data_IF_567841898905
#
_entry.id   IF_567841898905
#
_cell.length_a   1.000
_cell.length_b   1.000
_cell.length_c   1.000
_cell.angle_alpha   90.00
_cell.angle_beta   90.00
_cell.angle_gamma   90.00
#
_symmetry.space_group_name_H-M   'P 1'
#
loop_
_entity.id
_entity.type
_entity.pdbx_description
1 polymer ?
#
# COMPACT_ATOMS: atom_id res chain seq x y z
N UNK A 1 28.55 17.10 14.44
CA UNK A 1 28.75 15.44 14.42
C UNK A 1 27.45 14.87 13.46
N UNK A 2 27.46 14.00 12.36
CA UNK A 2 27.05 13.28 11.83
C UNK A 2 26.00 12.51 12.23
N UNK A 3 24.87 12.96 13.05
CA UNK A 3 23.82 11.67 12.62
C UNK A 3 23.79 10.67 11.71
N UNK A 4 23.76 9.36 11.87
CA UNK A 4 23.11 8.54 10.87
C UNK A 4 24.45 7.74 9.27
N UNK A 5 25.90 8.00 9.91
CA UNK A 5 26.69 7.62 9.37
C UNK A 5 26.48 5.44 9.41
N UNK A 6 27.18 5.06 8.13
CA UNK A 6 26.80 3.88 8.23
C UNK A 6 27.29 2.97 9.50
N UNK A 7 28.23 3.39 10.10
CA UNK A 7 28.79 2.72 10.88
C UNK A 7 28.18 2.95 12.75
N UNK A 8 27.09 4.26 12.31
CA UNK A 8 26.71 4.23 13.45
C UNK A 8 25.41 3.22 13.89
N UNK A 9 24.89 2.91 12.65
CA UNK A 9 23.93 2.14 12.76
C UNK A 9 24.18 0.39 12.40
N UNK A 10 25.53 -0.17 12.27
CA UNK A 10 26.20 -0.74 12.86
C UNK A 10 26.26 -0.94 14.01
N UNK A 11 26.81 -0.65 14.71
CA UNK A 11 27.10 -0.54 16.19
C UNK A 11 25.77 -0.47 17.12
N UNK A 12 24.58 0.37 16.82
CA UNK A 12 23.08 -0.09 16.85
C UNK A 12 22.57 -0.97 16.80
N UNK A 13 23.22 -1.83 15.66
CA UNK A 13 22.23 -3.42 15.80
C UNK A 13 23.11 -4.28 16.04
N UNK A 14 24.15 -4.15 16.74
CA UNK A 14 25.26 -4.62 17.53
C UNK A 14 24.35 -4.93 19.04
N UNK A 15 24.45 -3.58 19.38
CA UNK A 15 23.53 -3.16 21.16
C UNK A 15 22.01 -3.73 21.04
N UNK A 16 21.45 -3.44 19.91
CA UNK A 16 19.92 -4.31 19.32
C UNK A 16 20.41 -6.03 19.80
N UNK A 17 20.74 -6.67 18.77
CA UNK A 17 21.62 -7.91 19.26
C UNK A 17 21.72 -8.39 20.62
N UNK A 18 22.28 -7.53 21.44
CA UNK A 18 22.46 -7.74 23.13
C UNK A 18 21.72 -7.83 23.61
N UNK A 19 20.85 -6.75 22.87
CA UNK A 19 19.47 -6.93 24.16
C UNK A 19 18.22 -7.63 24.21
N UNK A 20 17.99 -8.01 22.44
CA UNK A 20 17.07 -9.11 21.75
C UNK A 20 18.07 -10.81 22.87
N UNK A 21 19.27 -11.13 22.70
CA UNK A 21 19.59 -12.30 23.22
C UNK A 21 18.88 -12.39 24.64
N UNK A 22 18.74 -11.23 25.59
CA UNK A 22 18.62 -11.83 26.36
C UNK A 22 17.38 -11.89 26.89
N UNK A 23 16.37 -11.85 26.20
CA UNK A 23 14.97 -12.48 25.87
C UNK A 23 14.96 -13.66 24.84
N UNK A 24 15.78 -14.33 24.60
CA UNK A 24 15.79 -15.85 23.65
C UNK A 24 15.74 -15.48 22.41
N UNK A 25 16.05 -14.35 21.46
CA UNK A 25 15.68 -13.72 20.39
C UNK A 25 17.29 -13.14 19.96
N UNK A 26 17.13 -13.54 18.18
CA UNK A 26 18.77 -13.23 17.62
C UNK A 26 17.45 -12.51 16.25
N UNK A 27 18.43 -11.35 15.76
CA UNK A 27 18.22 -10.95 13.78
C UNK A 27 18.31 -12.20 13.35
N UNK A 28 17.69 -12.17 12.45
CA UNK A 28 17.63 -12.91 10.72
C UNK A 28 18.80 -11.59 10.02
N UNK A 29 20.05 -12.60 9.83
CA UNK A 29 21.14 -11.66 9.22
C UNK A 29 20.36 -11.81 7.58
N UNK A 30 19.91 -12.98 7.04
CA UNK A 30 19.19 -12.93 5.56
C UNK A 30 17.94 -11.63 5.62
N UNK A 31 17.26 -11.26 6.85
CA UNK A 31 16.41 -10.11 6.80
C UNK A 31 16.57 -8.78 7.16
N UNK A 32 17.89 -8.67 7.98
CA UNK A 32 18.11 -7.57 8.24
C UNK A 32 19.18 -6.98 7.43
N UNK A 33 18.90 -5.45 6.63
CA UNK A 33 19.56 -4.82 5.75
C UNK A 33 19.71 -3.34 6.41
N UNK A 34 20.99 -2.72 6.30
CA UNK A 34 20.96 -1.45 6.55
C UNK A 34 21.15 -0.62 5.28
N UNK A 35 20.16 0.27 4.75
CA UNK A 35 19.43 1.04 3.64
C UNK A 35 19.74 2.55 3.79
N UNK A 36 20.14 3.18 2.65
CA UNK A 36 19.86 4.86 2.96
C UNK A 36 18.40 5.30 2.20
N UNK A 37 18.16 6.08 3.42
CA UNK A 37 16.49 6.17 3.01
C UNK A 37 16.20 6.84 1.46
N UNK A 38 17.77 7.39 0.64
CA UNK A 38 17.18 7.70 -0.30
C UNK A 38 17.08 6.75 -1.41
N UNK A 39 17.92 5.41 -0.98
CA UNK A 39 17.57 4.14 -1.95
C UNK A 39 15.85 3.75 -1.37
N UNK A 40 15.40 3.82 -0.39
CA UNK A 40 14.21 3.32 0.04
C UNK A 40 14.20 1.84 0.82
N UNK A 41 13.02 1.67 1.15
CA UNK A 41 12.73 0.13 1.30
C UNK A 41 11.11 -0.31 2.00
N UNK A 42 11.15 -1.43 1.94
CA UNK A 42 9.73 -1.70 1.89
C UNK A 42 9.30 -2.01 4.05
N UNK A 43 8.25 -1.74 4.48
CA UNK A 43 7.67 -1.54 5.61
C UNK A 43 6.45 -1.92 5.73
N UNK A 44 5.76 -3.25 6.34
CA UNK A 44 4.14 -3.47 5.91
C UNK A 44 3.62 -2.96 5.10
N UNK A 45 4.36 -3.35 3.57
CA UNK A 45 3.49 -3.62 2.69
C UNK A 45 3.53 -1.64 1.81
N UNK A 46 4.15 -0.99 2.58
CA UNK A 46 4.63 0.47 2.34
C UNK A 46 5.97 0.47 1.66
N UNK A 47 5.99 0.93 1.07
CA UNK A 47 7.81 1.50 -0.01
C UNK A 47 8.16 2.66 0.69
N UNK A 48 9.01 3.21 1.44
CA UNK A 48 9.58 4.31 2.23
C UNK A 48 11.13 4.55 1.66
N UNK A 49 10.78 5.86 0.88
CA UNK A 49 11.27 6.62 -0.21
C UNK A 49 11.92 8.02 0.18
N UNK A 50 13.18 8.61 0.85
CA UNK A 50 13.40 10.24 0.59
C UNK A 50 13.99 10.44 -0.76
N UNK A 51 12.84 11.73 -1.45
CA UNK A 51 12.86 11.60 -2.71
C UNK A 51 12.90 13.24 -2.74
N UNK A 52 13.48 14.21 -4.29
CA UNK A 52 13.29 15.18 -4.51
C UNK A 52 11.27 15.75 -4.86
N UNK A 53 10.91 16.59 -4.01
CA UNK A 53 9.55 16.88 -4.66
C UNK A 53 9.70 17.92 -5.58
N UNK A 54 8.11 16.92 -6.51
CA UNK A 54 8.24 17.64 -7.83
C UNK A 54 7.52 18.91 -7.20
N UNK A 55 7.95 19.61 -8.43
CA UNK A 55 7.79 21.30 -8.62
C UNK A 55 7.91 21.97 -7.29
N UNK A 56 9.17 21.65 -6.19
CA UNK A 56 9.49 22.44 -5.23
C UNK A 56 10.88 22.40 -5.38
N UNK A 57 11.64 23.46 -5.90
CA UNK A 57 12.95 23.31 -5.59
C UNK A 57 13.84 23.29 -4.88
N UNK A 58 14.73 21.98 -5.10
CA UNK A 58 15.55 21.57 -4.01
C UNK A 58 15.07 20.79 -2.71
N UNK A 59 13.72 20.83 -2.46
CA UNK A 59 13.26 20.15 -1.53
C UNK A 59 12.82 18.81 -1.26
N UNK A 60 13.61 17.62 -0.17
CA UNK A 60 13.46 16.21 0.06
C UNK A 60 12.29 16.14 0.58
N UNK A 61 11.43 15.07 -0.09
CA UNK A 61 10.00 14.54 1.00
C UNK A 61 10.54 13.17 1.04
N UNK A 62 9.89 12.48 2.12
CA UNK A 62 9.39 11.06 2.22
C UNK A 62 8.53 10.88 1.74
N UNK A 63 8.19 10.06 0.75
CA UNK A 63 7.10 9.27 0.31
C UNK A 63 6.75 7.93 0.68
N UNK A 64 5.64 7.30 1.27
CA UNK A 64 5.67 6.03 1.50
C UNK A 64 4.07 5.90 0.21
N UNK A 65 4.42 5.25 0.07
CA UNK A 65 3.67 4.49 -1.21
C UNK A 65 3.31 3.07 -1.26
N UNK A 66 2.64 1.77 -1.53
CA UNK A 66 1.96 0.59 -1.77
C UNK A 66 3.79 -0.16 -2.55
N UNK A 67 3.96 -0.83 -1.77
CA UNK A 67 5.23 -1.70 -2.33
C UNK A 67 4.60 -2.31 -3.53
N UNK A 68 5.56 -2.68 -4.27
CA UNK A 68 5.44 -3.75 -5.38
C UNK A 68 4.46 -4.84 -5.25
N UNK A 69 5.57 -5.11 -3.97
CA UNK A 69 5.05 -6.55 -3.69
C UNK A 69 3.78 -6.65 -2.73
N UNK A 70 3.24 -5.85 -2.22
CA UNK A 70 1.48 -5.21 -1.69
C UNK A 70 0.69 -5.40 -3.04
N UNK A 71 1.43 -4.71 -4.11
CA UNK A 71 0.15 -4.42 -5.33
C UNK A 71 -0.12 -5.51 -6.15
N UNK A 72 0.78 -6.60 -6.33
CA UNK A 72 1.25 -8.03 -6.52
C UNK A 72 0.15 -9.57 -6.11
N UNK A 73 0.32 -8.73 -4.62
CA UNK A 73 0.01 -9.72 -3.47
C UNK A 73 -2.13 -9.46 -3.96
N UNK A 74 -2.79 -7.90 -4.18
CA UNK A 74 -3.78 -7.92 -3.89
C UNK A 74 -4.05 -8.33 -5.61
N UNK A 75 -3.50 -7.85 -6.82
CA UNK A 75 -3.86 -8.16 -7.99
C UNK A 75 -3.88 -9.80 -8.33
N UNK A 76 -2.84 -11.33 -7.61
CA UNK A 76 -2.73 -11.59 -7.85
C UNK A 76 -4.45 -12.50 -7.02
N UNK A 77 -4.85 -11.88 -5.58
CA UNK A 77 -5.95 -11.95 -5.34
C UNK A 77 -7.65 -12.36 -6.09
N UNK A 78 -7.18 -10.77 -6.98
CA UNK A 78 -7.93 -10.24 -8.11
C UNK A 78 -8.04 -11.34 -9.15
N UNK A 79 -6.63 -12.18 -9.41
CA UNK A 79 -6.96 -13.40 -10.64
C UNK A 79 -7.56 -14.22 -10.36
N UNK A 80 -7.10 -14.88 -8.80
CA UNK A 80 -7.91 -15.91 -8.28
C UNK A 80 -9.34 -15.55 -8.49
N UNK A 81 -9.89 -14.48 -8.00
CA UNK A 81 -11.59 -14.32 -7.73
C UNK A 81 -11.97 -14.38 -9.01
N UNK A 82 -11.73 -13.28 -10.11
CA UNK A 82 -11.88 -13.50 -11.54
C UNK A 82 -11.66 -14.46 -12.62
N UNK A 83 -11.61 -15.91 -11.91
CA UNK A 83 -11.50 -16.96 -13.03
C UNK A 83 -13.12 -17.13 -13.32
N UNK A 84 -13.03 -18.08 -14.59
CA UNK A 84 -14.42 -18.36 -15.39
C UNK A 84 -15.31 -19.30 -14.05
N UNK A 85 -14.69 -20.25 -13.63
CA UNK A 85 -15.68 -21.02 -13.02
C UNK A 85 -15.99 -20.91 -11.47
N UNK A 86 -15.36 -19.48 -10.69
CA UNK A 86 -15.70 -19.36 -9.85
C UNK A 86 -16.93 -18.51 -8.97
N UNK A 87 -17.80 -18.17 -10.17
CA UNK A 87 -19.18 -17.28 -9.57
C UNK A 87 -20.19 -17.42 -10.21
N UNK A 88 -21.45 -17.90 -10.39
CA UNK A 88 -22.88 -18.23 -11.14
C UNK A 88 -23.33 -17.23 -11.78
N UNK A 89 -22.90 -15.79 -10.97
CA UNK A 89 -23.70 -14.87 -11.54
C UNK A 89 -22.58 -12.94 -11.62
N UNK A 90 -22.31 -12.28 -12.53
CA UNK A 90 -21.69 -11.08 -12.18
C UNK A 90 -21.72 -10.47 -10.39
N UNK A 91 -23.46 -10.09 -10.22
CA UNK A 91 -23.25 -9.92 -8.60
C UNK A 91 -22.61 -10.59 -7.66
N UNK A 92 -22.55 -11.93 -7.98
CA UNK A 92 -21.87 -13.07 -6.81
C UNK A 92 -20.69 -12.61 -6.96
N UNK A 93 -19.37 -12.31 -8.02
CA UNK A 93 -18.30 -12.00 -8.37
C UNK A 93 -18.01 -10.60 -7.45
N UNK A 94 -18.76 -9.54 -8.26
CA UNK A 94 -18.70 -8.31 -7.50
C UNK A 94 -18.75 -8.77 -6.03
N UNK A 95 -19.87 -9.56 -5.21
CA UNK A 95 -19.88 -8.76 -4.11
C UNK A 95 -18.58 -9.77 -3.07
N UNK A 96 -18.17 -10.78 -3.99
CA UNK A 96 -16.17 -11.39 -3.22
C UNK A 96 -15.17 -10.00 -3.88
N UNK A 97 -15.19 -9.91 -4.87
CA UNK A 97 -14.45 -8.97 -5.57
C UNK A 97 -14.39 -7.44 -4.72
N UNK A 98 -15.55 -6.85 -4.46
CA UNK A 98 -15.21 -5.57 -3.82
C UNK A 98 -14.55 -5.40 -2.03
N UNK A 99 -15.04 -6.00 -1.38
CA UNK A 99 -14.49 -6.18 -0.09
C UNK A 99 -13.11 -6.10 -0.13
N UNK A 100 -12.94 -7.02 -0.83
CA UNK A 100 -11.30 -6.91 -1.18
C UNK A 100 -10.56 -5.85 -2.26
N UNK A 101 -10.77 -5.35 -2.93
CA UNK A 101 -10.27 -3.80 -3.15
C UNK A 101 -10.58 -2.85 -2.33
N UNK A 102 -11.84 -2.92 -1.40
CA UNK A 102 -12.29 -1.57 -0.55
C UNK A 102 -11.45 -1.95 0.77
N UNK A 103 -10.90 -3.24 1.25
CA UNK A 103 -10.24 -2.98 2.34
C UNK A 103 -8.88 -2.93 2.38
N UNK A 104 -7.99 -3.38 0.93
CA UNK A 104 -7.12 -2.68 0.66
C UNK A 104 -7.05 -0.99 0.35
N UNK A 105 -7.67 -0.70 -0.79
CA UNK A 105 -7.46 0.75 -0.36
C UNK A 105 -7.86 1.30 0.72
N UNK A 106 -8.27 0.81 1.94
CA UNK A 106 -8.81 1.58 3.05
C UNK A 106 -7.31 1.55 4.11
N UNK A 107 -6.50 0.73 3.42
CA UNK A 107 -4.63 0.47 4.01
C UNK A 107 -4.68 1.12 4.11
N UNK A 108 -3.79 1.70 2.25
CA UNK A 108 -3.43 2.31 1.68
C UNK A 108 -3.67 3.80 1.55
N UNK A 109 -4.44 4.41 1.84
CA UNK A 109 -5.51 5.62 1.14
C UNK A 109 -4.96 6.84 2.63
N UNK A 110 -3.53 6.61 3.30
CA UNK A 110 -3.27 7.18 3.80
C UNK A 110 -1.84 7.68 3.67
N UNK A 111 -1.21 6.60 2.27
CA UNK A 111 0.15 7.49 1.69
C UNK A 111 0.17 7.95 -0.01
N UNK A 112 1.19 7.94 -0.36
CA UNK A 112 0.90 8.69 -2.02
C UNK A 112 0.32 7.59 -2.48
N UNK A 113 -0.87 6.86 -2.83
CA UNK A 113 -1.37 5.99 -3.25
C UNK A 113 -2.57 5.99 -4.78
N UNK A 114 -2.74 7.10 -4.84
CA UNK A 114 -3.21 7.64 -6.22
C UNK A 114 -3.25 6.98 -7.67
N UNK A 115 -1.93 6.77 -7.73
CA UNK A 115 -1.37 6.28 -9.24
C UNK A 115 -1.60 4.48 -8.81
N UNK A 116 -1.46 4.47 -7.56
CA UNK A 116 -1.48 2.48 -7.84
C UNK A 116 -3.12 2.48 -7.54
N UNK A 117 -3.82 3.02 -7.03
CA UNK A 117 -4.95 2.89 -7.07
C UNK A 117 -5.80 2.95 -8.61
N UNK A 118 -5.09 3.82 -9.15
CA UNK A 118 -5.60 4.13 -10.82
C UNK A 118 -5.33 2.85 -11.35
N UNK A 119 -4.06 2.23 -11.37
CA UNK A 119 -3.57 1.13 -11.69
C UNK A 119 -4.36 -0.20 -11.06
N UNK A 120 -4.71 -0.23 -10.11
CA UNK A 120 -5.18 -1.44 -9.89
C UNK A 120 -6.79 -1.34 -10.09
N UNK A 121 -7.61 -0.18 -10.18
CA UNK A 121 -8.69 -0.27 -10.85
C UNK A 121 -9.01 -0.42 -12.33
N UNK A 122 -7.84 -0.32 -12.94
CA UNK A 122 -8.10 -0.29 -14.48
C UNK A 122 -7.88 -2.05 -14.85
N UNK A 123 -6.58 -2.17 -13.75
CA UNK A 123 -6.41 -3.81 -13.70
C UNK A 123 -7.86 -4.71 -13.64
N UNK A 124 -8.38 -4.46 -12.31
CA UNK A 124 -9.84 -5.07 -11.86
C UNK A 124 -10.76 -5.09 -12.80
N UNK A 125 -10.92 -3.88 -13.35
CA UNK A 125 -12.15 -3.39 -14.57
C UNK A 125 -11.98 -4.11 -15.62
N UNK A 126 -10.84 -4.44 -16.46
CA UNK A 126 -10.43 -5.47 -17.66
C UNK A 126 -10.66 -6.86 -16.82
N UNK A 127 -9.84 -7.36 -15.68
CA UNK A 127 -10.70 -8.80 -15.23
C UNK A 127 -11.87 -9.14 -15.18
N UNK A 128 -12.68 -8.18 -15.03
CA UNK A 128 -14.32 -8.39 -14.69
C UNK A 128 -14.65 -8.66 -16.47
N UNK A 129 -14.71 -7.39 -16.98
CA UNK A 129 -14.79 -7.28 -18.28
C UNK A 129 -14.44 -8.21 -19.58
N UNK A 130 -12.99 -9.13 -18.97
CA UNK A 130 -12.68 -9.96 -19.49
C UNK A 130 -13.49 -11.20 -19.27
N UNK A 131 -13.88 -11.23 -17.78
CA UNK A 131 -14.94 -12.21 -17.46
C UNK A 131 -16.25 -12.13 -17.93
N UNK A 132 -16.46 -11.39 -18.47
CA UNK A 132 -18.44 -11.21 -18.74
C UNK A 132 -18.03 -11.65 -20.26
N UNK A 133 -17.22 -11.19 -21.13
CA UNK A 133 -17.21 -11.61 -22.19
C UNK A 133 -16.46 -13.25 -22.47
N UNK A 134 -15.78 -13.78 -21.56
CA UNK A 134 -15.46 -15.49 -21.93
C UNK A 134 -16.76 -15.67 -21.44
N UNK A 135 -17.89 -15.44 -20.56
CA UNK A 135 -18.77 -16.50 -20.40
C UNK A 135 -19.85 -15.48 -21.40
N UNK A 136 -20.20 -14.67 -21.98
CA UNK A 136 -21.06 -14.46 -23.42
C UNK A 136 -20.78 -14.52 -24.19
N UNK A 137 -20.16 -15.72 -24.71
CA UNK A 137 -19.02 -15.96 -26.05
C UNK A 137 -20.05 -15.97 -27.05
N UNK A 138 -21.72 -15.36 -27.03
CA UNK A 138 -22.16 -14.75 -28.58
C UNK A 138 -22.96 -13.20 -28.57
N UNK A 139 -22.60 -12.67 -27.53
CA UNK A 139 -23.25 -11.28 -27.49
C UNK A 139 -21.76 -10.56 -27.95
N UNK A 140 -22.58 -9.40 -28.64
CA UNK A 140 -21.34 -8.23 -29.85
C UNK A 140 -21.07 -7.29 -28.61
N UNK A 141 -20.17 -6.79 -28.90
CA UNK A 141 -19.49 -5.74 -27.46
C UNK A 141 -20.65 -4.71 -27.21
N UNK A 142 -21.22 -4.16 -28.07
CA UNK A 142 -22.60 -2.90 -27.96
C UNK A 142 -23.78 -3.44 -26.71
N UNK A 143 -24.33 -5.07 -27.51
CA UNK A 143 -25.27 -5.47 -26.81
C UNK A 143 -24.53 -5.62 -24.51
N UNK A 144 -23.57 -6.15 -24.70
CA UNK A 144 -22.58 -6.61 -23.76
C UNK A 144 -22.75 -5.36 -22.74
N UNK A 145 -22.12 -4.35 -23.39
CA UNK A 145 -21.92 -2.79 -22.71
C UNK A 145 -22.95 -2.28 -22.42
N UNK A 146 -24.21 -2.51 -23.44
CA UNK A 146 -26.03 -1.91 -22.95
C UNK A 146 -26.30 -2.86 -21.26
N UNK A 147 -25.94 -3.88 -21.60
CA UNK A 147 -26.29 -4.68 -20.21
C UNK A 147 -25.27 -4.31 -19.07
N UNK A 148 -24.30 -4.47 -19.25
CA UNK A 148 -23.34 -4.91 -18.11
C UNK A 148 -22.57 -3.11 -17.37
N UNK A 149 -22.20 -2.80 -18.47
CA UNK A 149 -21.39 -1.22 -18.45
C UNK A 149 -22.49 -0.12 -19.15
N UNK A 150 -23.66 0.55 -18.32
CA UNK A 150 -24.15 1.40 -18.55
C UNK A 150 -23.31 2.34 -17.77
N UNK A 151 -22.79 3.66 -18.68
CA UNK A 151 -22.31 4.69 -18.16
C UNK A 151 -20.61 3.94 -18.35
N UNK A 152 -20.09 2.93 -18.64
CA UNK A 152 -19.19 2.40 -18.09
C UNK A 152 -18.82 2.02 -16.60
N UNK A 153 -19.53 2.15 -16.07
CA UNK A 153 -19.81 1.57 -14.61
C UNK A 153 -20.22 -0.19 -15.08
N UNK A 154 -19.76 -1.17 -14.41
CA UNK A 154 -19.87 -2.37 -14.01
C UNK A 154 -21.05 -2.68 -13.04
N UNK A 155 -21.95 -3.23 -13.31
CA UNK A 155 -23.29 -3.10 -11.98
C UNK A 155 -23.99 -4.69 -12.86
N UNK A 156 -24.68 -4.79 -11.62
CA UNK A 156 -25.49 -6.02 -11.92
C UNK A 156 -26.42 -5.75 -10.71
N UNK A 157 -27.41 -5.50 -11.19
CA UNK A 157 -28.80 -4.97 -10.39
C UNK A 157 -28.70 -3.72 -9.64
N UNK A 158 -28.65 -4.22 -8.28
CA UNK A 158 -27.89 -3.11 -7.07
C UNK A 158 -26.63 -3.25 -6.83
N UNK A 159 -26.10 -4.00 -7.29
CA UNK A 159 -24.27 -4.32 -7.08
C UNK A 159 -23.67 -3.72 -8.30
N UNK A 160 -23.20 -2.56 -7.78
CA UNK A 160 -21.70 -1.92 -8.68
C UNK A 160 -20.65 -2.76 -7.94
N UNK A 161 -19.67 -2.90 -9.42
CA UNK A 161 -18.03 -2.87 -8.97
C UNK A 161 -17.54 -1.65 -8.26
N UNK A 162 -17.08 -1.63 -7.31
CA UNK A 162 -16.44 -0.91 -6.33
C UNK A 162 -15.07 -0.27 -6.86
N UNK A 163 -14.68 0.94 -7.45
CA UNK A 163 -13.66 1.86 -8.47
C UNK A 163 -12.77 2.24 -6.76
N UNK A 164 -11.53 1.81 -7.20
CA UNK A 164 -10.29 1.98 -6.28
C UNK A 164 -10.05 3.76 -6.70
N UNK A 165 -9.95 4.15 -8.11
CA UNK A 165 -9.55 5.10 -8.24
C UNK A 165 -10.58 6.69 -7.86
N UNK A 166 -11.74 6.52 -7.55
CA UNK A 166 -12.87 7.27 -6.63
C UNK A 166 -12.45 7.10 -5.33
N UNK A 167 -11.48 6.42 -4.83
CA UNK A 167 -10.65 6.59 -3.32
C UNK A 167 -9.73 8.08 -3.19
N UNK A 168 -10.45 8.90 -2.22
CA UNK A 168 -9.92 10.05 -2.25
C UNK A 168 -8.69 9.69 -0.90
N UNK A 169 -7.73 10.60 -1.13
CA UNK A 169 -6.09 9.58 -0.55
C UNK A 169 -6.56 10.76 0.61
N UNK A 170 -6.11 10.40 1.91
CA UNK A 170 -6.24 11.40 3.12
C UNK A 170 -4.85 11.20 3.88
N UNK A 171 -3.90 11.97 3.16
CA UNK A 171 -2.78 12.01 3.83
C UNK A 171 -2.55 12.58 5.55
N UNK A 172 -1.67 11.98 6.07
CA UNK A 172 -1.68 12.16 7.82
C UNK A 172 -0.85 13.56 7.48
N UNK A 173 -1.40 14.01 7.79
CA UNK A 173 -1.08 15.59 8.75
C UNK A 173 0.12 15.31 8.92
N UNK A 174 1.44 15.81 9.29
CA UNK A 174 2.40 15.84 9.94
C UNK A 174 2.37 16.50 11.30
N UNK A 175 1.64 15.74 12.46
CA UNK A 175 1.49 15.98 13.68
C UNK A 175 2.57 16.56 15.03
N UNK A 176 3.56 16.39 14.59
CA UNK A 176 5.06 16.90 15.43
C UNK A 176 4.85 16.05 16.17
N UNK A 177 6.26 16.61 17.09
CA UNK A 177 6.42 15.62 18.75
C UNK A 177 5.19 16.32 19.43
N UNK A 178 4.00 16.87 19.00
CA UNK A 178 2.60 17.21 19.75
C UNK A 178 2.10 15.94 20.18
N UNK A 179 1.93 14.53 19.95
CA UNK A 179 1.87 12.79 20.26
C UNK A 179 2.46 13.19 21.14
N UNK A 180 1.50 12.84 22.66
CA UNK A 180 1.79 12.31 23.89
C UNK A 180 2.19 10.47 23.74
N UNK A 181 3.32 10.14 24.42
CA UNK A 181 3.68 8.67 24.29
C UNK A 181 3.89 8.97 26.11
N UNK A 182 3.70 7.32 26.24
CA UNK A 182 4.13 7.06 27.91
C UNK A 182 4.97 7.56 28.22
N UNK A 183 6.08 7.25 27.03
CA UNK A 183 7.46 7.26 27.30
C UNK A 183 8.10 8.81 27.49
N UNK A 184 7.78 10.03 26.87
CA UNK A 184 7.81 11.06 27.73
C UNK A 184 7.80 11.56 28.95
N UNK A 185 9.08 11.31 29.44
CA UNK A 185 9.36 11.72 31.17
C UNK A 185 8.95 10.40 32.19
N UNK A 186 10.39 10.11 32.10
CA UNK A 186 11.02 9.87 33.68
C UNK A 186 12.40 9.70 33.91
N UNK A 187 13.05 10.12 32.73
CA UNK A 187 14.51 10.43 33.22
C UNK A 187 14.58 12.29 32.05
N UNK A 188 15.22 12.64 32.61
CA UNK A 188 15.52 14.06 32.45
C UNK A 188 16.48 14.06 31.10
N UNK A 189 16.30 14.82 29.94
CA UNK A 189 17.24 15.07 28.63
C UNK A 189 18.43 15.50 29.77
N UNK A 190 19.62 15.24 29.52
CA UNK A 190 20.56 15.65 29.96
C UNK A 190 21.02 17.15 29.03
N UNK A 191 21.00 17.73 29.68
CA UNK A 191 21.09 19.50 29.14
C UNK A 191 22.46 19.07 28.70
N UNK A 192 23.31 18.82 26.94
CA UNK A 192 24.47 19.14 26.73
C UNK A 192 24.79 20.37 27.04
N UNK A 193 25.73 20.84 28.07
CA UNK A 193 26.19 22.17 28.35
C UNK A 193 27.27 22.44 27.18
N UNK A 194 27.00 23.98 26.59
CA UNK A 194 28.14 24.24 26.10
C UNK A 194 28.86 24.98 26.74
N UNK A 195 30.14 24.08 26.75
CA UNK A 195 31.41 25.06 26.92
C UNK A 195 32.86 24.42 26.58
#
# INVERSE_FOLDING_TARGET
MGYGARKDVELLKDEVSTVLSQVGLHLSESKTKICHIEEGFDFLGWHIQRRRQRGRDGKMAVYAYPSKKALLSVMTKVRSITRREKHRTLADLLRTLNPVLRGWCNYFYHGVSSNTFNYLDHFSWWRVVRWLRKRHLGLNWGTLHRRYLPAWEITDGKVEMFRPQKVSIIRYRYRGSKIPTPWTSKFGSPAVSLA
#
